data_IF_990263090189
#
_entry.id   IF_990263090189
#
_cell.length_a   1.000
_cell.length_b   1.000
_cell.length_c   1.000
_cell.angle_alpha   90.00
_cell.angle_beta   90.00
_cell.angle_gamma   90.00
#
_symmetry.space_group_name_H-M   'P 1'
#
loop_
_entity.id
_entity.type
_entity.pdbx_description
1 polymer ?
#
# COMPACT_ATOMS: atom_id res chain seq x y z
N UNK A 1 -18.06 -31.13 11.62
CA UNK A 1 -18.22 -29.78 12.52
C UNK A 1 -17.04 -29.71 13.76
N UNK A 2 -15.74 -29.16 13.40
CA UNK A 2 -14.72 -28.40 13.91
C UNK A 2 -15.22 -27.21 15.01
N UNK A 3 -15.10 -26.97 15.83
CA UNK A 3 -14.89 -25.79 16.62
C UNK A 3 -14.21 -25.05 16.44
N UNK A 4 -14.21 -23.69 15.88
CA UNK A 4 -12.93 -22.87 16.46
C UNK A 4 -12.67 -22.33 17.36
N UNK A 5 -11.73 -23.09 17.76
CA UNK A 5 -11.06 -21.87 19.15
C UNK A 5 -9.77 -20.87 19.00
N UNK A 6 -10.58 -19.98 18.70
CA UNK A 6 -9.67 -18.53 18.56
C UNK A 6 -8.52 -18.71 19.49
N UNK A 7 -9.40 -18.92 20.85
CA UNK A 7 -8.18 -18.71 21.66
C UNK A 7 -6.87 -19.91 22.11
N UNK A 8 -7.14 -21.22 21.29
CA UNK A 8 -5.62 -21.91 21.22
C UNK A 8 -5.13 -21.45 20.15
N UNK A 9 -5.69 -21.07 19.07
CA UNK A 9 -4.62 -21.06 17.74
C UNK A 9 -3.88 -19.89 18.27
N UNK A 10 -4.46 -18.80 18.97
CA UNK A 10 -3.75 -17.37 19.26
C UNK A 10 -2.86 -17.72 20.03
N UNK A 11 -2.89 -18.78 21.25
CA UNK A 11 -2.02 -19.26 22.38
C UNK A 11 -0.80 -20.10 21.42
N UNK A 12 -0.96 -20.98 20.43
CA UNK A 12 0.16 -21.65 20.09
C UNK A 12 0.45 -20.81 18.96
N UNK A 13 0.28 -19.96 18.16
CA UNK A 13 0.59 -18.61 17.18
C UNK A 13 2.00 -18.00 18.14
N UNK A 14 1.45 -17.85 19.49
CA UNK A 14 1.90 -16.28 20.20
C UNK A 14 2.96 -17.23 20.91
N UNK A 15 3.50 -18.46 20.13
CA UNK A 15 4.48 -19.45 20.52
C UNK A 15 5.73 -18.91 19.51
N UNK A 16 5.37 -18.73 18.88
CA UNK A 16 6.19 -18.24 17.61
C UNK A 16 7.39 -16.88 17.02
N UNK A 17 8.52 -17.23 17.49
CA UNK A 17 9.21 -16.14 17.57
C UNK A 17 9.30 -14.91 16.69
N UNK A 18 8.84 -15.09 15.74
CA UNK A 18 8.33 -13.70 15.01
C UNK A 18 7.17 -12.91 15.60
N UNK A 19 6.62 -13.88 15.95
CA UNK A 19 5.15 -13.26 16.36
C UNK A 19 5.33 -12.38 17.57
N UNK A 20 5.97 -13.18 18.84
CA UNK A 20 6.07 -12.63 19.99
C UNK A 20 7.23 -11.60 19.39
N UNK A 21 7.86 -11.45 18.58
CA UNK A 21 8.85 -10.13 18.24
C UNK A 21 7.86 -8.77 18.41
N UNK A 22 6.99 -9.07 17.00
CA UNK A 22 6.06 -8.01 17.00
C UNK A 22 5.28 -7.95 17.82
N UNK A 23 4.61 -8.52 18.41
CA UNK A 23 3.50 -8.25 19.51
C UNK A 23 4.21 -7.93 21.17
N UNK A 24 5.91 -7.84 21.34
CA UNK A 24 6.45 -7.02 22.93
C UNK A 24 7.30 -6.08 22.19
N UNK A 25 7.19 -5.60 20.83
CA UNK A 25 7.35 -4.16 20.08
C UNK A 25 6.85 -3.14 21.10
N UNK A 26 7.75 -2.19 21.53
CA UNK A 26 7.02 -1.36 21.83
C UNK A 26 6.38 -0.19 20.93
N UNK A 27 5.01 -0.70 20.81
CA UNK A 27 4.28 0.57 20.23
C UNK A 27 4.28 2.12 20.46
N UNK A 28 4.57 2.47 19.25
CA UNK A 28 4.73 4.07 19.12
C UNK A 28 3.24 4.87 18.87
N UNK A 29 2.67 5.94 19.24
CA UNK A 29 1.91 6.85 19.51
C UNK A 29 1.55 6.90 17.90
N UNK A 30 2.73 7.60 16.90
CA UNK A 30 2.40 7.95 15.95
C UNK A 30 3.18 7.00 14.98
N UNK A 31 2.27 6.15 13.86
CA UNK A 31 3.39 5.09 13.27
C UNK A 31 3.29 5.44 11.77
N UNK A 32 4.44 5.55 11.16
CA UNK A 32 4.23 6.36 9.71
C UNK A 32 4.45 5.02 8.65
N UNK A 33 3.42 4.64 8.15
CA UNK A 33 3.17 3.54 7.23
C UNK A 33 2.09 3.79 6.18
N UNK A 34 2.39 3.94 4.80
CA UNK A 34 1.84 4.26 3.51
C UNK A 34 0.69 3.13 3.52
N UNK A 35 0.74 2.02 4.07
CA UNK A 35 -0.27 1.13 3.56
C UNK A 35 -1.46 0.52 5.14
N UNK A 36 -2.26 0.63 4.83
CA UNK A 36 -3.47 0.37 5.79
C UNK A 36 -3.54 -1.17 5.90
N UNK A 37 -3.61 -1.38 4.38
CA UNK A 37 -3.94 -3.29 4.31
C UNK A 37 -2.91 -3.54 3.08
N UNK A 38 -2.62 -4.88 3.38
CA UNK A 38 -2.37 -5.61 2.21
C UNK A 38 -2.91 -6.94 1.78
N UNK A 39 -3.58 -7.24 1.05
CA UNK A 39 -3.94 -8.59 0.56
C UNK A 39 -3.01 -9.42 -0.35
N UNK A 40 -2.02 -10.84 -0.07
CA UNK A 40 -1.09 -11.35 -0.66
C UNK A 40 -1.72 -12.63 -0.76
N UNK A 41 -1.41 -12.86 -2.42
CA UNK A 41 -1.72 -13.93 -2.93
C UNK A 41 -0.50 -15.11 -3.12
N UNK A 42 -0.51 -16.30 -3.01
CA UNK A 42 0.12 -17.22 -3.09
C UNK A 42 -0.27 -18.27 -4.24
N UNK A 43 0.10 -18.88 -4.99
CA UNK A 43 -0.28 -20.32 -5.45
C UNK A 43 0.36 -21.16 -5.01
N UNK A 44 1.12 -21.51 -3.37
CA UNK A 44 1.49 -22.71 -2.51
C UNK A 44 0.71 -22.29 -1.52
N UNK A 45 0.63 -23.70 -1.16
CA UNK A 45 -0.38 -23.97 0.10
C UNK A 45 0.26 -23.21 1.33
N UNK A 46 -0.11 -23.12 2.41
CA UNK A 46 0.51 -22.56 3.65
C UNK A 46 1.50 -23.70 4.39
N UNK A 47 2.56 -23.57 4.64
CA UNK A 47 3.79 -24.45 5.22
C UNK A 47 3.46 -25.41 6.08
N UNK A 48 4.30 -26.39 5.84
CA UNK A 48 3.77 -27.59 6.95
C UNK A 48 3.95 -27.36 8.30
N UNK A 49 5.00 -26.57 8.83
CA UNK A 49 5.11 -26.01 10.18
C UNK A 49 4.24 -25.37 10.35
N UNK A 50 3.49 -24.16 9.79
CA UNK A 50 2.45 -23.21 9.88
C UNK A 50 1.37 -24.42 10.34
N UNK A 51 1.10 -25.01 8.81
CA UNK A 51 -0.46 -25.97 9.69
C UNK A 51 -0.04 -26.70 10.33
N UNK A 52 1.00 -27.65 10.96
CA UNK A 52 0.78 -28.87 11.99
C UNK A 52 0.79 -27.30 13.16
N UNK A 53 1.24 -26.21 13.58
CA UNK A 53 1.09 -25.66 14.47
C UNK A 53 -0.56 -24.90 15.11
N UNK A 54 -1.42 -25.37 13.62
CA UNK A 54 -2.83 -24.57 13.77
C UNK A 54 -3.78 -25.66 13.78
N UNK A 55 -3.31 -26.69 13.55
CA UNK A 55 -4.04 -28.44 13.13
C UNK A 55 -4.51 -28.63 14.54
N UNK A 56 -4.64 -28.61 15.62
CA UNK A 56 -5.11 -28.52 16.52
C UNK A 56 -6.32 -27.91 16.93
N UNK A 57 -6.53 -27.09 15.31
CA UNK A 57 -7.53 -26.09 15.79
C UNK A 57 -8.68 -26.36 14.48
N UNK A 58 -8.43 -27.00 13.44
CA UNK A 58 -8.96 -26.84 11.98
C UNK A 58 -10.44 -26.86 11.83
N UNK A 59 -10.53 -25.74 10.51
CA UNK A 59 -11.63 -25.14 10.53
C UNK A 59 -12.38 -25.59 8.90
N UNK A 60 -13.88 -25.19 8.61
CA UNK A 60 -14.60 -25.15 8.31
C UNK A 60 -15.44 -24.17 7.76
N UNK A 61 -15.32 -23.23 6.23
CA UNK A 61 -16.09 -22.23 6.40
C UNK A 61 -17.64 -22.32 6.22
N UNK A 62 -17.87 -21.86 7.33
CA UNK A 62 -19.49 -21.92 7.28
C UNK A 62 -20.31 -20.73 6.56
N UNK A 63 -19.32 -20.16 6.10
CA UNK A 63 -19.53 -19.08 5.21
C UNK A 63 -19.88 -19.58 3.62
N UNK A 64 -21.22 -19.83 2.92
CA UNK A 64 -21.65 -19.46 1.61
C UNK A 64 -21.01 -19.00 0.56
N UNK A 65 -20.21 -18.21 1.08
CA UNK A 65 -19.47 -16.84 0.03
C UNK A 65 -18.04 -17.31 0.11
N UNK A 66 -17.10 -18.04 0.50
CA UNK A 66 -15.54 -18.86 0.36
C UNK A 66 -14.98 -18.85 -0.78
N UNK A 67 -14.40 -18.37 -1.17
CA UNK A 67 -13.53 -19.11 -2.44
C UNK A 67 -12.54 -20.05 -1.74
N UNK A 68 -12.88 -20.72 -0.47
CA UNK A 68 -11.67 -21.34 -0.17
C UNK A 68 -12.38 -21.79 1.00
N UNK A 69 -12.15 -22.99 1.49
CA UNK A 69 -12.39 -24.06 2.49
C UNK A 69 -12.15 -23.93 3.97
N UNK A 70 -10.46 -23.62 3.95
CA UNK A 70 -9.61 -23.11 5.29
C UNK A 70 -9.71 -21.45 5.51
N UNK A 71 -9.96 -21.15 6.48
CA UNK A 71 -9.74 -19.44 6.87
C UNK A 71 -9.03 -19.90 8.56
N UNK A 72 -8.55 -18.99 8.73
CA UNK A 72 -7.60 -18.43 10.26
C UNK A 72 -7.72 -17.11 10.46
N UNK A 73 -8.01 -16.76 11.75
CA UNK A 73 -8.04 -14.97 11.91
C UNK A 73 -7.24 -15.02 13.17
N UNK A 74 -5.53 -14.77 13.08
CA UNK A 74 -4.94 -14.26 14.35
C UNK A 74 -5.33 -12.61 14.52
N UNK A 75 -4.79 -11.82 15.53
CA UNK A 75 -4.62 -10.17 15.46
C UNK A 75 -3.54 -10.24 14.54
N UNK A 76 -2.93 -10.16 14.21
CA UNK A 76 -1.61 -9.65 13.42
C UNK A 76 -2.05 -10.07 11.98
N UNK A 77 -2.99 -10.98 11.05
CA UNK A 77 -2.90 -11.79 10.23
C UNK A 77 -4.25 -12.63 9.85
N UNK A 78 -4.91 -12.74 8.59
CA UNK A 78 -5.72 -13.42 8.54
C UNK A 78 -5.19 -14.51 7.14
N UNK A 79 -5.29 -15.33 7.18
CA UNK A 79 -5.17 -16.46 6.61
C UNK A 79 -5.88 -17.18 5.33
N UNK A 80 -6.42 -17.57 4.08
CA UNK A 80 -7.37 -18.98 3.46
C UNK A 80 -6.75 -19.39 2.86
N UNK A 81 -6.58 -20.45 2.83
CA UNK A 81 -6.30 -21.42 1.96
C UNK A 81 -7.04 -22.69 1.54
N UNK A 82 -6.70 -23.60 0.49
CA UNK A 82 -7.53 -24.64 0.00
C UNK A 82 -8.48 -24.13 -0.95
N UNK A 83 -8.42 -23.63 -2.46
CA UNK A 83 -9.47 -23.04 -3.10
C UNK A 83 -10.65 -24.02 -3.28
N UNK A 84 -11.88 -23.14 -2.67
CA UNK A 84 -12.78 -23.75 -3.52
C UNK A 84 -13.37 -23.41 -4.77
N UNK A 85 -13.31 -22.40 -5.25
CA UNK A 85 -12.95 -21.85 -6.27
C UNK A 85 -11.63 -22.12 -7.62
N UNK A 86 -11.28 -23.02 -8.37
CA UNK A 86 -10.52 -22.77 -9.20
C UNK A 86 -9.55 -21.42 -9.68
N UNK A 87 -10.18 -20.45 -9.89
CA UNK A 87 -9.51 -19.23 -10.03
C UNK A 87 -9.52 -18.35 -9.34
N UNK A 88 -9.23 -19.12 -7.57
CA UNK A 88 -8.70 -18.26 -6.84
C UNK A 88 -7.44 -18.97 -6.25
N UNK A 89 -6.16 -18.07 -5.97
CA UNK A 89 -4.96 -18.58 -5.26
C UNK A 89 -5.60 -19.35 -4.16
N UNK A 90 -4.10 -20.56 -4.17
CA UNK A 90 -4.04 -21.56 -3.14
C UNK A 90 -4.08 -20.88 -2.12
N UNK A 91 -3.64 -19.82 -1.38
CA UNK A 91 -3.37 -19.03 -0.61
C UNK A 91 -3.46 -17.63 -0.62
N UNK A 92 -4.18 -16.97 0.34
CA UNK A 92 -5.01 -15.55 0.85
C UNK A 92 -4.37 -15.07 1.76
N UNK A 93 -3.47 -14.15 1.84
CA UNK A 93 -2.60 -13.55 3.44
C UNK A 93 -3.51 -11.70 3.73
N UNK A 94 -3.80 -11.31 4.72
CA UNK A 94 -4.11 -10.45 5.19
C UNK A 94 -3.70 -9.58 5.86
N UNK A 95 -3.11 -8.70 5.66
CA UNK A 95 -2.20 -7.62 6.46
C UNK A 95 -3.11 -6.34 7.16
N UNK A 96 -2.23 -6.07 8.02
CA UNK A 96 -2.69 -4.33 8.22
C UNK A 96 -1.35 -4.04 9.05
N UNK A 97 -0.34 -3.33 7.99
CA UNK A 97 0.60 -3.14 8.59
C UNK A 97 0.61 -1.90 9.64
N UNK A 98 0.16 -0.95 9.31
CA UNK A 98 -0.31 0.27 10.04
C UNK A 98 -0.91 -0.11 11.62
N UNK A 99 -1.67 -0.58 11.77
CA UNK A 99 -2.55 -0.96 12.83
C UNK A 99 -2.07 -1.83 14.09
N UNK A 100 -1.08 -2.53 13.28
CA UNK A 100 0.09 -3.46 14.10
C UNK A 100 1.37 -3.31 14.19
N UNK A 101 1.57 -1.77 13.47
CA UNK A 101 3.21 -1.22 13.64
C UNK A 101 3.99 -2.31 13.36
N UNK A 102 3.99 -2.64 11.76
CA UNK A 102 4.79 -3.71 11.40
C UNK A 102 5.36 -3.25 10.70
N UNK A 103 6.80 -3.44 10.46
CA UNK A 103 8.04 -2.74 9.90
C UNK A 103 7.85 -3.29 8.61
N UNK A 104 8.28 -3.06 7.92
CA UNK A 104 8.75 -3.78 6.01
C UNK A 104 9.05 -5.59 6.38
N UNK A 105 10.20 -5.20 7.52
CA UNK A 105 10.74 -6.96 7.99
C UNK A 105 9.63 -7.68 8.26
N UNK A 106 8.60 -7.36 9.26
CA UNK A 106 7.90 -8.02 9.96
C UNK A 106 6.84 -8.33 9.07
N UNK A 107 6.64 -7.99 7.79
CA UNK A 107 5.47 -8.34 6.60
C UNK A 107 6.49 -9.42 5.78
N UNK A 108 7.51 -9.05 5.53
CA UNK A 108 7.98 -10.61 4.73
C UNK A 108 8.29 -11.72 5.82
N UNK A 109 8.41 -11.56 6.96
CA UNK A 109 9.02 -12.58 7.82
C UNK A 109 7.64 -13.17 7.91
N UNK A 110 6.51 -12.46 8.27
CA UNK A 110 5.42 -12.84 8.36
C UNK A 110 4.68 -13.72 7.47
N UNK A 111 5.19 -13.52 6.33
CA UNK A 111 5.22 -14.28 4.97
C UNK A 111 5.35 -15.59 4.78
N UNK A 112 6.85 -15.46 4.85
CA UNK A 112 7.92 -16.62 4.95
C UNK A 112 7.38 -17.87 6.08
N UNK A 113 7.15 -17.22 7.03
CA UNK A 113 6.00 -18.09 8.01
C UNK A 113 5.26 -19.05 7.71
N UNK A 114 4.29 -18.09 7.07
CA UNK A 114 2.79 -18.60 6.23
C UNK A 114 3.01 -19.43 4.90
N UNK A 115 3.83 -19.24 4.10
CA UNK A 115 3.90 -19.92 2.84
C UNK A 115 5.25 -20.47 2.52
N UNK A 116 6.65 -19.78 3.48
CA UNK A 116 7.82 -20.16 3.05
C UNK A 116 8.68 -19.10 2.63
N UNK A 117 8.37 -18.60 1.81
CA UNK A 117 8.90 -17.50 1.03
C UNK A 117 7.82 -16.66 0.12
N UNK A 118 8.26 -15.34 0.31
CA UNK A 118 7.71 -14.04 0.18
C UNK A 118 7.99 -13.78 -1.16
N UNK A 119 9.07 -14.22 -2.13
CA UNK A 119 9.52 -13.87 -3.02
C UNK A 119 7.90 -14.43 -4.77
N UNK A 120 7.26 -15.41 -3.75
CA UNK A 120 6.30 -15.78 -4.74
C UNK A 120 4.95 -15.31 -4.14
N UNK A 121 5.04 -14.51 -2.93
CA UNK A 121 3.91 -13.88 -2.96
C UNK A 121 3.51 -12.24 -4.24
N UNK A 122 2.18 -12.52 -3.91
CA UNK A 122 1.87 -11.27 -5.18
C UNK A 122 0.75 -10.59 -4.10
N UNK A 123 0.89 -9.47 -4.42
CA UNK A 123 0.12 -8.08 -4.03
C UNK A 123 -1.23 -8.30 -5.09
N UNK A 124 -2.57 -8.62 -4.23
CA UNK A 124 -3.46 -9.20 -4.75
C UNK A 124 -4.38 -7.75 -4.37
N UNK A 125 -4.13 -6.72 -3.17
CA UNK A 125 -5.24 -5.89 -2.83
C UNK A 125 -4.15 -5.00 -2.27
N UNK A 126 -3.89 -3.71 -2.17
CA UNK A 126 -3.71 -2.86 -1.56
C UNK A 126 -4.91 -1.32 -0.66
N UNK A 127 -4.15 -0.96 0.58
CA UNK A 127 -5.27 0.06 0.88
C UNK A 127 -3.64 1.23 1.12
N UNK A 128 -3.70 2.08 0.11
CA UNK A 128 -2.59 3.17 0.38
C UNK A 128 -3.04 4.33 0.96
N UNK A 129 -2.94 4.67 2.19
CA UNK A 129 -3.22 5.47 3.37
C UNK A 129 -2.16 6.91 3.62
N UNK A 130 -2.66 8.40 3.76
CA UNK A 130 -1.76 9.39 4.42
C UNK A 130 -2.59 9.53 5.53
N UNK A 131 -1.98 9.71 6.56
CA UNK A 131 -2.61 10.69 7.95
C UNK A 131 -2.85 11.65 8.06
N UNK A 132 -3.76 13.22 8.28
CA UNK A 132 -3.18 14.53 8.51
C UNK A 132 -3.98 14.48 10.35
N UNK A 133 -2.72 14.55 11.09
CA UNK A 133 -3.12 15.43 12.45
C UNK A 133 -3.23 16.86 12.65
N UNK A 134 -3.75 17.13 13.15
CA UNK A 134 -4.48 18.58 13.45
C UNK A 134 -4.49 19.80 12.33
N UNK A 135 -5.10 19.21 11.25
CA UNK A 135 -5.07 19.84 9.89
C UNK A 135 -6.35 20.33 9.79
N UNK A 136 -7.36 19.44 9.65
CA UNK A 136 -9.03 20.45 9.22
C UNK A 136 -9.80 19.28 9.79
N UNK A 137 -11.23 19.37 9.74
CA UNK A 137 -12.32 18.47 9.73
C UNK A 137 -11.99 17.86 8.49
N UNK A 138 -12.81 16.45 8.33
CA UNK A 138 -12.93 15.93 7.07
C UNK A 138 -13.94 16.76 6.09
N UNK A 139 -15.01 17.11 6.63
CA UNK A 139 -15.53 17.99 5.91
C UNK A 139 -15.13 19.28 4.87
N UNK A 140 -13.73 19.92 5.67
CA UNK A 140 -13.22 20.79 5.56
C UNK A 140 -12.33 20.23 4.03
N UNK A 141 -11.60 19.05 4.33
CA UNK A 141 -10.93 18.27 3.90
C UNK A 141 -11.40 17.73 2.03
N UNK A 142 -12.70 17.36 2.39
CA UNK A 142 -13.54 17.12 1.44
C UNK A 142 -14.14 18.29 1.01
N UNK A 143 -14.23 19.94 1.03
CA UNK A 143 -14.30 20.67 0.39
C UNK A 143 -13.02 20.89 -0.73
N UNK A 144 -11.81 20.63 0.00
CA UNK A 144 -10.61 21.03 -1.28
C UNK A 144 -9.86 20.07 -1.77
N UNK A 145 -10.68 18.87 -2.06
CA UNK A 145 -9.98 17.66 -2.71
C UNK A 145 -10.28 17.89 -4.15
N UNK A 146 -9.47 17.50 -4.53
CA UNK A 146 -9.75 16.68 -6.07
C UNK A 146 -8.88 15.62 -6.47
N UNK A 147 -10.06 14.72 -7.25
CA UNK A 147 -9.65 13.50 -7.65
C UNK A 147 -9.69 13.15 -9.00
N UNK A 148 -8.62 13.35 -9.35
CA UNK A 148 -8.39 12.87 -10.91
C UNK A 148 -9.00 11.54 -11.21
N UNK A 149 -9.27 11.75 -12.71
CA UNK A 149 -10.11 10.59 -13.72
C UNK A 149 -11.72 9.81 -12.69
N UNK A 150 -11.87 10.58 -11.67
CA UNK A 150 -13.13 10.60 -10.60
C UNK A 150 -13.89 11.12 -11.52
N UNK A 151 -15.25 10.30 -11.73
CA UNK A 151 -16.49 11.36 -12.92
C UNK A 151 -17.83 11.61 -11.94
N UNK A 152 -18.06 11.00 -10.74
CA UNK A 152 -19.00 10.83 -10.20
C UNK A 152 -18.81 11.52 -8.53
N UNK A 153 -19.77 12.21 -8.68
CA UNK A 153 -19.81 13.03 -7.03
C UNK A 153 -19.42 12.05 -5.73
N UNK A 154 -18.92 12.84 -4.94
CA UNK A 154 -18.57 12.21 -3.83
C UNK A 154 -19.92 11.82 -3.11
N UNK A 155 -19.76 10.69 -2.46
CA UNK A 155 -20.81 9.87 -1.64
C UNK A 155 -20.39 10.53 -0.20
N UNK A 156 -21.33 11.18 0.52
CA UNK A 156 -21.14 11.32 1.90
C UNK A 156 -21.93 10.01 2.67
N UNK A 157 -21.38 9.70 3.44
CA UNK A 157 -21.85 8.20 4.35
C UNK A 157 -22.57 8.32 5.00
N UNK A 158 -24.32 8.17 4.98
CA UNK A 158 -25.02 8.62 5.67
C UNK A 158 -25.24 9.90 6.19
N UNK A 159 -24.46 10.61 4.92
CA UNK A 159 -25.00 12.11 4.91
C UNK A 159 -24.33 12.95 6.54
N UNK A 160 -23.55 12.21 7.12
CA UNK A 160 -22.81 12.56 8.80
C UNK A 160 -21.84 13.73 8.33
N UNK A 161 -21.14 13.96 7.26
CA UNK A 161 -20.22 15.28 7.28
C UNK A 161 -18.94 14.22 7.37
N UNK A 162 -18.82 12.73 7.99
CA UNK A 162 -17.67 12.76 8.68
C UNK A 162 -16.68 11.62 7.44
N UNK A 163 -17.48 11.23 6.73
CA UNK A 163 -16.47 9.71 5.52
C UNK A 163 -16.74 10.18 4.18
N UNK A 164 -16.06 10.84 3.45
CA UNK A 164 -16.61 10.88 1.84
C UNK A 164 -15.91 9.87 1.03
N UNK A 165 -16.69 9.47 0.27
CA UNK A 165 -15.78 8.10 -0.61
C UNK A 165 -16.28 8.92 -2.20
N UNK A 166 -14.94 8.63 -2.78
CA UNK A 166 -15.08 8.96 -4.11
C UNK A 166 -14.51 8.06 -5.41
N UNK A 167 -15.36 7.59 -5.91
CA UNK A 167 -15.10 6.33 -7.15
C UNK A 167 -16.12 5.12 -6.55
N UNK A 168 -15.92 3.88 -5.91
CA UNK A 168 -16.38 3.13 -6.34
C UNK A 168 -16.03 1.74 -5.86
N UNK A 169 -16.24 0.90 -4.58
CA UNK A 169 -15.64 -0.05 -4.14
C UNK A 169 -15.21 -1.30 -4.62
N UNK A 170 -16.00 -1.40 -5.90
CA UNK A 170 -15.70 -2.33 -6.70
C UNK A 170 -14.08 -2.23 -8.05
N UNK A 171 -13.89 -0.64 -7.95
CA UNK A 171 -13.05 -0.73 -8.63
C UNK A 171 -11.42 -0.16 -8.00
N UNK A 172 -11.27 1.40 -7.91
CA UNK A 172 -10.51 2.24 -7.50
C UNK A 172 -11.06 3.20 -6.52
N UNK A 173 -11.03 3.33 -5.38
CA UNK A 173 -11.94 3.96 -4.63
C UNK A 173 -10.80 5.10 -3.68
N UNK A 174 -11.25 6.23 -3.67
CA UNK A 174 -10.58 7.42 -2.51
C UNK A 174 -11.68 7.29 -1.55
N UNK A 175 -11.05 7.86 0.11
CA UNK A 175 -12.08 7.40 1.23
C UNK A 175 -11.33 8.76 1.92
N UNK A 176 -12.28 9.41 2.67
CA UNK A 176 -11.72 10.69 3.50
C UNK A 176 -12.64 10.30 4.33
N UNK A 177 -11.97 9.90 5.86
CA UNK A 177 -12.81 9.95 7.13
C UNK A 177 -12.20 10.77 7.83
N UNK A 178 -12.78 10.66 9.75
CA UNK A 178 -12.57 10.83 10.67
C UNK A 178 -11.90 9.83 11.07
N UNK A 179 -10.25 9.47 11.33
CA UNK A 179 -10.25 8.57 11.47
C UNK A 179 -9.74 8.47 13.49
N UNK A 180 -9.83 9.51 14.07
CA UNK A 180 -9.95 9.82 15.30
C UNK A 180 -11.71 9.23 15.92
N UNK A 181 -12.04 9.29 15.36
CA UNK A 181 -13.27 8.91 15.75
C UNK A 181 -13.90 7.49 15.37
N UNK A 182 -13.10 7.19 14.58
CA UNK A 182 -13.03 5.34 14.27
C UNK A 182 -12.19 4.77 14.49
N UNK A 183 -10.90 4.87 15.86
CA UNK A 183 -10.33 4.63 16.54
C UNK A 183 -11.07 4.54 18.01
N UNK A 184 -12.48 5.56 18.06
CA UNK A 184 -13.01 5.71 19.65
C UNK A 184 -12.28 6.65 20.65
N UNK A 185 -11.38 7.56 19.61
CA UNK A 185 -10.23 8.40 20.31
C UNK A 185 -10.65 10.44 20.17
N UNK A 186 -11.99 10.69 20.60
CA UNK A 186 -12.44 11.70 20.30
C UNK A 186 -11.78 13.03 20.80
N UNK A 187 -10.69 12.78 21.41
CA UNK A 187 -9.66 13.72 21.73
C UNK A 187 -8.68 14.16 20.71
N UNK A 188 -8.65 13.34 19.91
CA UNK A 188 -7.71 13.35 18.37
C UNK A 188 -8.14 14.18 17.42
N UNK A 189 -7.43 15.00 16.83
CA UNK A 189 -7.97 15.66 15.56
C UNK A 189 -7.26 14.73 14.50
N UNK A 190 -7.83 13.74 13.88
CA UNK A 190 -7.02 12.89 12.96
C UNK A 190 -8.29 12.57 11.55
N UNK A 191 -7.48 13.15 10.26
CA UNK A 191 -8.54 12.79 9.30
C UNK A 191 -7.52 11.48 8.15
N UNK A 192 -8.11 10.68 7.79
CA UNK A 192 -7.08 9.57 7.10
C UNK A 192 -7.86 9.66 5.57
N UNK A 193 -6.79 9.81 4.56
CA UNK A 193 -7.33 8.93 3.26
C UNK A 193 -6.68 8.62 2.70
N UNK A 194 -7.62 7.29 2.30
CA UNK A 194 -7.23 6.07 2.16
C UNK A 194 -7.73 5.45 0.34
N UNK A 195 -6.65 5.02 -0.52
CA UNK A 195 -7.22 5.07 -1.95
C UNK A 195 -6.60 3.22 -1.92
N UNK A 196 -7.80 2.82 -2.45
CA UNK A 196 -8.29 1.05 -2.24
C UNK A 196 -8.18 0.66 -3.27
N UNK A 197 -7.58 -0.50 -3.95
CA UNK A 197 -6.78 -0.93 -5.27
C UNK A 197 -6.72 -2.65 -5.36
N UNK A 198 -7.84 -3.17 -5.79
CA UNK A 198 -7.79 -4.69 -6.05
C UNK A 198 -7.71 -4.83 -7.20
N UNK A 199 -6.75 -5.78 -7.55
CA UNK A 199 -5.89 -6.16 -8.96
C UNK A 199 -6.87 -7.83 -8.96
N UNK A 200 -7.66 -7.55 -9.70
CA UNK A 200 -8.41 -9.11 -10.33
C UNK A 200 -7.97 -9.77 -10.74
N UNK A 201 -7.18 -9.37 -12.03
CA UNK A 201 -6.55 -10.36 -12.71
C UNK A 201 -5.25 -10.46 -12.05
N UNK A 202 -4.76 -11.74 -12.20
CA UNK A 202 -3.71 -12.36 -11.43
C UNK A 202 -2.60 -12.44 -12.20
N UNK A 203 -2.40 -11.89 -13.84
CA UNK A 203 -1.30 -11.68 -14.33
C UNK A 203 -0.76 -10.34 -13.87
N UNK A 204 -1.70 -9.41 -13.61
CA UNK A 204 -1.88 -7.98 -13.43
C UNK A 204 -0.69 -7.83 -12.12
N UNK A 205 -1.28 -9.16 -11.12
CA UNK A 205 -0.79 -8.69 -9.51
C UNK A 205 1.01 -8.35 -9.77
N UNK A 206 1.83 -7.47 -9.20
CA UNK A 206 3.08 -7.77 -9.10
C UNK A 206 3.27 -8.72 -7.73
N UNK A 207 4.38 -8.95 -7.94
CA UNK A 207 5.08 -9.65 -7.03
C UNK A 207 5.66 -8.62 -5.55
N UNK A 208 5.46 -9.81 -4.75
CA UNK A 208 5.62 -8.38 -3.13
C UNK A 208 6.93 -7.66 -3.27
N UNK A 209 8.07 -8.12 -3.59
CA UNK A 209 8.99 -7.91 -4.03
C UNK A 209 8.99 -6.61 -4.84
N UNK A 210 8.42 -6.97 -5.98
CA UNK A 210 8.58 -5.58 -7.11
C UNK A 210 7.17 -4.62 -6.61
N UNK A 211 6.21 -5.08 -5.93
CA UNK A 211 5.45 -4.10 -5.36
C UNK A 211 5.98 -3.17 -4.10
N UNK A 212 7.14 -3.72 -2.92
CA UNK A 212 7.91 -2.67 -2.54
C UNK A 212 9.05 -1.91 -2.97
N UNK A 213 9.61 -2.34 -4.07
CA UNK A 213 10.62 -1.59 -4.89
C UNK A 213 10.57 -1.10 -5.62
N UNK A 214 9.59 -1.44 -6.34
CA UNK A 214 8.94 -0.38 -8.12
C UNK A 214 8.66 0.85 -6.95
N UNK A 215 9.19 2.12 -8.38
CA UNK A 215 8.05 3.23 -8.48
C UNK A 215 6.67 3.01 -8.10
N UNK A 216 6.47 3.54 -6.84
CA UNK A 216 4.59 3.58 -6.59
C UNK A 216 4.27 4.66 -7.27
N UNK A 217 4.48 4.71 -8.24
CA UNK A 217 4.27 5.91 -9.30
C UNK A 217 2.06 6.02 -8.86
N UNK A 218 1.54 5.08 -9.33
CA UNK A 218 0.47 5.44 -9.51
C UNK A 218 0.13 5.82 -7.96
N UNK A 219 0.29 5.11 -6.74
CA UNK A 219 0.04 5.53 -5.30
C UNK A 219 -0.39 7.13 -5.12
N UNK A 220 -1.77 7.27 -4.58
CA UNK A 220 -2.66 8.45 -4.77
C UNK A 220 -2.31 9.27 -5.47
N UNK A 221 -1.93 9.28 -7.11
CA UNK A 221 -1.59 9.73 -7.78
C UNK A 221 -3.32 10.45 -8.64
N UNK A 222 -3.01 11.78 -8.55
CA UNK A 222 -3.87 12.40 -9.24
C UNK A 222 -5.01 13.19 -7.73
N UNK A 223 -4.47 12.77 -7.13
CA UNK A 223 -5.09 13.27 -5.15
C UNK A 223 -4.25 14.47 -4.82
N UNK A 224 -5.29 15.42 -5.06
CA UNK A 224 -4.39 16.95 -4.53
C UNK A 224 -4.96 17.63 -3.60
N UNK A 225 -4.98 18.65 -2.58
CA UNK A 225 -5.87 19.59 -1.84
C UNK A 225 -5.50 20.91 -2.75
N UNK A 226 -6.47 21.21 -3.37
CA UNK A 226 -6.70 22.30 -3.89
C UNK A 226 -6.91 23.24 -2.99
N UNK A 227 -5.51 24.52 -3.08
CA UNK A 227 -5.90 26.07 -2.59
C UNK A 227 -6.84 26.54 -2.92
N UNK A 228 -8.17 26.20 -2.22
CA UNK A 228 -9.31 27.45 -2.78
C UNK A 228 -9.33 28.71 -1.88
N UNK A 229 -8.40 28.93 -1.31
CA UNK A 229 -8.25 30.11 -0.83
C UNK A 229 -7.34 31.35 -2.16
N UNK A 230 -7.28 30.34 -2.95
CA UNK A 230 -6.54 31.11 -4.03
C UNK A 230 -7.25 31.99 -5.30
N UNK A 231 -8.69 31.20 -5.11
CA UNK A 231 -9.78 31.74 -5.93
C UNK A 231 -10.57 33.11 -5.37
N UNK A 232 -10.78 33.57 -6.44
CA UNK A 232 -11.61 34.96 -6.09
C UNK A 232 -13.09 34.35 -5.86
N UNK A 233 -13.76 35.26 -4.47
CA UNK A 233 -15.05 34.79 -4.70
C UNK A 233 -15.94 35.20 -5.68
N UNK A 234 -15.60 35.65 -6.47
CA UNK A 234 -16.47 36.41 -7.84
C UNK A 234 -16.09 34.89 -8.61
N UNK A 235 -14.75 34.03 -8.90
CA UNK A 235 -14.97 32.94 -9.51
C UNK A 235 -16.40 31.36 -9.91
N UNK A 236 -16.37 31.52 -10.55
CA UNK A 236 -17.25 30.76 -11.09
C UNK A 236 -17.19 29.37 -10.27
N UNK A 237 -15.73 28.71 -10.00
CA UNK A 237 -15.85 27.32 -9.10
C UNK A 237 -15.72 27.75 -7.79
N UNK A 238 -15.48 28.93 -7.10
CA UNK A 238 -15.93 29.20 -5.88
C UNK A 238 -17.29 29.52 -5.92
N UNK A 239 -18.27 30.08 -6.28
CA UNK A 239 -19.67 30.16 -6.53
C UNK A 239 -20.30 28.43 -6.25
N UNK A 240 -19.82 27.63 -6.86
CA UNK A 240 -19.74 26.26 -7.36
C UNK A 240 -19.64 25.57 -5.96
N UNK A 241 -18.37 25.86 -5.69
CA UNK A 241 -18.21 25.04 -4.47
C UNK A 241 -18.71 25.61 -3.10
N UNK A 242 -19.28 26.53 -3.23
CA UNK A 242 -20.58 27.25 -1.84
C UNK A 242 -22.02 26.86 -2.00
N UNK A 243 -22.20 26.38 -3.13
CA UNK A 243 -23.42 25.56 -3.64
C UNK A 243 -23.51 24.36 -3.91
N UNK A 244 -22.28 23.51 -3.81
CA UNK A 244 -22.52 22.02 -3.95
C UNK A 244 -21.33 21.35 -2.52
N UNK A 245 -20.84 22.16 -1.76
CA UNK A 245 -20.05 21.88 -0.68
C UNK A 245 -18.60 21.28 -1.19
N UNK A 246 -18.57 20.39 -1.98
CA UNK A 246 -16.92 19.74 -2.61
C UNK A 246 -16.65 20.30 -3.81
N UNK A 247 -15.22 20.67 -3.57
CA UNK A 247 -14.46 21.22 -4.85
C UNK A 247 -14.95 20.03 -6.08
N UNK A 248 -14.72 18.66 -5.93
CA UNK A 248 -15.12 17.73 -6.98
C UNK A 248 -15.99 17.83 -7.44
N UNK A 249 -17.59 18.10 -7.13
CA UNK A 249 -18.55 18.18 -7.55
C UNK A 249 -18.69 19.57 -8.57
N UNK A 250 -18.04 20.52 -7.57
CA UNK A 250 -18.02 22.15 -8.20
C UNK A 250 -17.69 21.50 -9.37
N UNK A 251 -16.04 21.36 -9.59
CA UNK A 251 -15.08 21.35 -11.11
C UNK A 251 -15.65 20.40 -12.08
N UNK A 252 -16.86 19.29 -11.77
CA UNK A 252 -17.45 18.56 -12.31
C UNK A 252 -18.85 18.95 -13.22
N UNK A 253 -19.22 19.97 -12.44
CA UNK A 253 -20.29 21.12 -13.08
C UNK A 253 -19.44 22.17 -14.38
N UNK A 254 -18.82 22.12 -14.66
CA UNK A 254 -17.70 23.11 -15.47
C UNK A 254 -17.91 22.58 -16.84
N UNK A 255 -17.77 23.17 -17.78
CA UNK A 255 -17.53 23.00 -19.18
C UNK A 255 -16.21 22.34 -19.06
N UNK A 256 -15.78 21.57 -20.73
CA UNK A 256 -14.29 21.43 -20.96
C UNK A 256 -13.12 22.50 -21.41
N UNK A 257 -13.82 23.80 -21.50
CA UNK A 257 -12.94 24.80 -21.86
C UNK A 257 -12.51 25.11 -20.23
N UNK A 258 -13.48 25.33 -19.90
CA UNK A 258 -13.16 25.86 -17.92
C UNK A 258 -12.31 24.91 -17.26
N UNK A 259 -12.81 23.42 -17.36
CA UNK A 259 -11.88 22.75 -16.60
C UNK A 259 -10.22 22.81 -17.17
N UNK A 260 -9.90 22.74 -18.22
CA UNK A 260 -8.88 23.21 -18.98
C UNK A 260 -8.14 24.67 -18.28
N UNK A 261 -8.77 25.84 -17.96
CA UNK A 261 -8.51 27.25 -17.92
C UNK A 261 -8.37 26.78 -16.20
N UNK A 262 -9.03 26.15 -15.39
CA UNK A 262 -8.98 25.83 -14.31
C UNK A 262 -7.69 25.21 -13.77
N UNK A 263 -7.53 23.90 -14.57
CA UNK A 263 -6.31 23.62 -14.24
C UNK A 263 -5.00 24.08 -14.77
N UNK A 264 -4.92 25.02 -15.55
CA UNK A 264 -3.92 26.39 -15.40
C UNK A 264 -3.71 27.37 -14.40
N UNK A 265 -4.79 27.13 -13.58
CA UNK A 265 -5.01 28.12 -12.35
C UNK A 265 -3.82 27.89 -11.33
N UNK A 266 -3.40 29.16 -10.67
CA UNK A 266 -2.61 28.84 -9.71
C UNK A 266 -2.28 27.56 -8.66
N UNK A 267 -4.06 27.53 -8.21
CA UNK A 267 -4.26 27.02 -6.69
C UNK A 267 -4.25 25.16 -7.29
N UNK A 268 -4.46 25.19 -8.85
CA UNK A 268 -4.06 23.68 -9.31
C UNK A 268 -2.57 23.58 -9.89
N UNK A 269 -2.30 24.35 -9.90
CA UNK A 269 0.01 24.04 -10.39
C UNK A 269 0.39 23.97 -9.68
N UNK A 270 0.07 24.61 -8.26
CA UNK A 270 0.52 24.18 -7.06
C UNK A 270 -0.39 24.42 -5.87
N UNK A 271 -0.75 23.12 -5.97
CA UNK A 271 -1.84 22.60 -4.72
C UNK A 271 -0.90 22.81 -3.35
N UNK A 272 -2.42 22.96 -2.45
CA UNK A 272 -1.47 23.07 -0.77
C UNK A 272 -0.92 21.88 -0.62
N UNK A 273 -1.39 21.10 -1.38
CA UNK A 273 -0.61 19.41 -0.97
C UNK A 273 -0.87 18.86 -1.84
N UNK A 274 0.37 17.93 -2.55
CA UNK A 274 0.73 16.29 -3.15
C UNK A 274 0.64 15.67 -2.58
N UNK A 275 -0.68 14.28 -2.52
CA UNK A 275 -0.61 13.75 -1.74
C UNK A 275 0.25 12.01 -2.48
N UNK A 276 0.56 12.27 -3.75
CA UNK A 276 1.21 11.63 -4.10
C UNK A 276 2.93 11.18 -3.77
N UNK A 277 2.84 12.83 -3.93
CA UNK A 277 4.04 13.13 -2.95
C UNK A 277 4.58 12.57 -1.49
N UNK A 278 3.53 13.09 -0.58
CA UNK A 278 3.68 13.10 0.59
C UNK A 278 3.58 11.05 0.67
N UNK A 279 2.97 10.12 0.15
CA UNK A 279 3.20 9.22 0.35
C UNK A 279 4.47 8.31 -0.18
N UNK A 280 4.53 8.92 -1.32
CA UNK A 280 6.24 8.55 -1.57
C UNK A 280 7.21 8.78 -0.55
N UNK A 281 7.33 10.29 0.06
CA UNK A 281 8.27 10.47 1.61
C UNK A 281 7.94 9.45 2.15
N UNK A 282 6.33 8.79 3.04
CA UNK A 282 5.94 7.96 3.98
C UNK A 282 6.89 6.60 3.67
N UNK A 283 6.32 6.49 1.72
CA UNK A 283 6.96 4.99 1.73
C UNK A 283 8.28 4.90 1.76
N UNK A 284 9.18 5.87 1.66
CA UNK A 284 10.88 5.66 1.63
C UNK A 284 10.78 5.46 3.33
N UNK A 285 10.30 5.94 4.17
CA UNK A 285 10.56 6.30 5.75
C UNK A 285 10.10 4.61 6.22
N UNK A 286 9.13 4.29 5.91
CA UNK A 286 8.44 2.78 6.36
C UNK A 286 10.01 2.11 6.06
N UNK A 287 10.11 1.91 4.61
CA UNK A 287 10.82 1.18 4.03
C UNK A 287 12.48 1.39 4.88
N UNK A 288 12.72 2.42 4.73
CA UNK A 288 14.36 2.71 5.70
C UNK A 288 14.11 2.36 7.34
N UNK A 289 12.98 1.76 7.66
CA UNK A 289 13.27 0.59 8.93
C UNK A 289 14.03 -0.86 8.32
N UNK A 290 13.48 -1.11 6.87
CA UNK A 290 14.75 -2.05 6.83
C UNK A 290 15.93 -1.90 6.06
N UNK A 291 17.03 -1.79 6.39
CA UNK A 291 18.49 -1.17 5.53
C UNK A 291 18.08 -1.99 4.41
N UNK A 292 18.02 -3.02 4.34
CA UNK A 292 18.00 -4.07 3.03
C UNK A 292 17.38 -3.03 1.74
N UNK A 293 15.91 -3.75 2.29
CA UNK A 293 14.71 -3.01 1.65
C UNK A 293 15.04 -1.20 0.96
N UNK A 294 15.41 -1.22 1.88
CA UNK A 294 16.03 0.86 1.52
C UNK A 294 16.81 0.39 0.70
N UNK A 295 17.81 -0.21 0.84
CA UNK A 295 19.31 -0.01 -0.19
C UNK A 295 18.70 -1.07 -1.67
N UNK A 296 17.72 -1.67 -1.51
CA UNK A 296 17.00 -2.22 -2.26
C UNK A 296 16.56 -1.73 -3.43
N UNK A 297 15.73 -0.58 -2.64
CA UNK A 297 14.64 -0.04 -3.18
C UNK A 297 15.48 1.57 -4.17
N UNK A 298 16.59 2.04 -3.63
CA UNK A 298 17.50 2.55 -3.92
C UNK A 298 18.25 2.55 -5.50
N UNK A 299 18.59 0.89 -5.79
CA UNK A 299 19.06 0.22 -6.34
C UNK A 299 18.59 -0.24 -7.76
N UNK A 300 16.95 -0.38 -7.25
CA UNK A 300 16.63 -1.14 -8.19
C UNK A 300 16.13 -0.49 -9.44
N UNK A 301 15.38 0.76 -9.43
CA UNK A 301 15.48 1.53 -10.92
C UNK A 301 17.18 1.62 -11.31
N UNK A 302 18.24 1.61 -11.02
CA UNK A 302 18.92 1.53 -12.14
C UNK A 302 19.24 0.06 -12.51
N UNK A 303 19.19 -0.92 -11.76
CA UNK A 303 19.48 -2.14 -12.07
C UNK A 303 17.71 -2.48 -13.49
N UNK A 304 16.27 -1.86 -13.50
CA UNK A 304 15.51 -1.80 -13.88
C UNK A 304 15.95 -1.33 -15.42
N UNK A 305 16.73 -0.16 -15.23
CA UNK A 305 17.17 0.58 -16.32
C UNK A 305 18.02 -0.03 -17.54
N UNK A 306 19.14 -1.07 -16.63
CA UNK A 306 19.81 -1.42 -17.43
C UNK A 306 19.83 -2.60 -18.09
N UNK A 307 18.51 -3.47 -17.63
CA UNK A 307 17.81 -4.17 -18.37
C UNK A 307 17.01 -3.98 -19.49
N UNK A 308 16.45 -2.58 -19.51
CA UNK A 308 15.92 -1.95 -20.87
C UNK A 308 16.28 -2.05 -21.84
N UNK A 309 17.83 -1.95 -21.85
CA UNK A 309 18.69 -1.45 -22.85
C UNK A 309 18.53 0.07 -23.49
N UNK A 310 18.25 0.80 -22.73
CA UNK A 310 17.86 2.31 -22.86
C UNK A 310 18.92 3.09 -22.52
N UNK A 311 19.95 2.41 -21.88
CA UNK A 311 21.26 3.18 -21.94
C UNK A 311 22.48 2.84 -22.40
N UNK A 312 23.10 3.15 -22.90
CA UNK A 312 24.84 2.49 -23.07
C UNK A 312 25.61 3.19 -22.28
N UNK A 313 24.89 2.54 -20.66
CA UNK A 313 26.08 1.88 -19.38
C UNK A 313 27.27 2.33 -19.57
N UNK A 314 28.01 2.69 -19.65
CA UNK A 314 29.28 3.14 -19.08
C UNK A 314 29.37 2.87 -17.69
N UNK A 315 29.55 1.72 -17.81
CA UNK A 315 29.59 1.30 -15.79
C UNK A 315 29.37 2.08 -15.08
N UNK A 316 28.30 1.86 -14.15
CA UNK A 316 28.73 1.82 -12.26
C UNK A 316 28.79 0.95 -11.64
N UNK A 317 29.78 0.64 -11.10
CA UNK A 317 30.54 0.00 -9.61
C UNK A 317 29.97 0.63 -8.80
N UNK A 318 28.40 -0.63 -7.85
CA UNK A 318 28.72 -0.10 -6.83
C UNK A 318 28.95 -0.98 -5.69
N UNK A 319 29.92 -0.17 -5.36
CA UNK A 319 30.37 -0.62 -3.90
C UNK A 319 29.52 -0.41 -2.58
N UNK A 320 29.22 -1.77 -2.14
CA UNK A 320 28.80 -1.01 -1.03
C UNK A 320 29.74 -1.58 0.41
N UNK A 321 29.68 -0.60 0.91
CA UNK A 321 30.61 -0.16 2.15
C UNK A 321 29.59 0.13 3.08
N UNK A 322 29.57 -1.04 4.16
CA UNK A 322 28.20 -1.30 5.27
C UNK A 322 28.71 0.32 6.17
N UNK A 323 29.75 0.51 6.51
CA UNK A 323 30.32 1.17 7.19
C UNK A 323 30.33 3.11 6.35
N UNK A 324 30.84 3.05 5.59
CA UNK A 324 31.47 4.63 4.90
C UNK A 324 30.42 4.76 3.47
N UNK A 325 29.56 5.01 3.51
CA UNK A 325 29.19 5.58 2.29
C UNK A 325 30.21 6.68 1.34
N UNK A 326 31.30 5.97 0.88
CA UNK A 326 32.23 6.78 0.07
C UNK A 326 32.43 6.39 -1.26
N UNK A 327 32.13 7.09 -2.17
CA UNK A 327 32.47 6.60 -3.88
C UNK A 327 33.94 6.96 -4.18
N UNK A 328 34.64 5.67 -4.12
CA UNK A 328 35.51 5.47 -4.94
C UNK A 328 35.72 4.52 -5.91
N UNK A 329 36.31 4.94 -7.15
CA UNK A 329 36.24 3.84 -8.67
C UNK A 329 37.11 3.43 -8.65
N UNK A 330 37.57 2.04 -9.23
CA UNK A 330 38.57 1.23 -9.96
C UNK A 330 38.16 0.30 -11.04
N UNK A 331 38.77 0.54 -12.06
CA UNK A 331 38.47 -0.28 -13.45
C UNK A 331 38.60 -1.70 -13.18
N UNK A 332 37.82 -2.50 -13.94
CA UNK A 332 38.01 -4.24 -14.11
C UNK A 332 37.64 -4.28 -16.01
N UNK A 333 38.15 -5.25 -16.12
CA UNK A 333 38.09 -5.49 -17.69
C UNK A 333 36.93 -5.76 -18.44
N UNK A 334 37.00 -5.60 -20.12
CA UNK A 334 36.07 -6.00 -20.85
C UNK A 334 35.64 -7.38 -21.10
N UNK A 335 34.62 -8.31 -21.01
CA UNK A 335 34.18 -9.25 -21.42
C UNK A 335 33.98 -9.25 -23.02
N UNK A 336 33.94 -9.89 -23.76
CA UNK A 336 34.30 -10.37 -25.06
C UNK A 336 32.65 -11.40 -25.63
N UNK A 337 31.33 -11.18 -25.65
CA UNK A 337 30.80 -11.89 -25.59
C UNK A 337 29.36 -11.65 -26.32
N UNK A 338 28.69 -11.88 -27.68
CA UNK A 338 27.57 -11.15 -28.05
C UNK A 338 26.24 -11.06 -27.27
N UNK A 339 26.05 -11.75 -26.06
CA UNK A 339 24.43 -11.64 -24.95
C UNK A 339 25.82 -10.90 -23.72
N UNK A 340 25.41 -9.71 -23.51
CA UNK A 340 26.43 -8.85 -22.95
C UNK A 340 26.06 -9.19 -21.56
N UNK A 341 24.76 -9.46 -20.74
CA UNK A 341 24.46 -9.90 -19.37
C UNK A 341 23.57 -10.86 -19.46
N UNK A 342 23.67 -11.80 -18.62
CA UNK A 342 22.44 -12.66 -17.89
C UNK A 342 22.24 -12.77 -16.94
N UNK A 343 21.58 -12.07 -16.17
CA UNK A 343 21.27 -12.66 -14.91
C UNK A 343 20.91 -13.97 -14.42
N UNK A 344 21.51 -14.61 -13.13
CA UNK A 344 21.64 -15.51 -12.48
C UNK A 344 19.94 -15.70 -12.68
N UNK A 345 18.53 -16.67 -12.39
CA UNK A 345 17.47 -16.58 -11.98
C UNK A 345 17.22 -16.40 -10.40
N UNK A 346 18.25 -16.79 -9.57
CA UNK A 346 18.72 -16.38 -8.14
C UNK A 346 19.05 -15.32 -7.84
N UNK A 347 19.65 -14.53 -8.34
CA UNK A 347 19.98 -12.93 -7.49
C UNK A 347 19.03 -12.41 -6.60
N UNK A 348 18.02 -12.73 -6.71
CA UNK A 348 16.80 -12.07 -5.38
C UNK A 348 16.88 -12.98 -4.64
N UNK A 349 17.24 -14.27 -4.98
CA UNK A 349 17.41 -15.09 -4.06
C UNK A 349 18.16 -14.94 -2.63
N UNK A 350 19.76 -14.75 -3.70
CA UNK A 350 20.99 -14.88 -2.74
C UNK A 350 20.64 -13.32 -2.13
N UNK A 351 20.20 -11.77 -2.49
CA UNK A 351 20.04 -10.85 -1.88
C UNK A 351 18.99 -10.49 -0.82
N UNK A 352 17.93 -11.70 -1.24
CA UNK A 352 16.53 -11.40 -0.29
C UNK A 352 16.55 -12.49 0.63
N UNK A 353 17.67 -13.04 0.82
CA UNK A 353 17.90 -13.89 1.23
C UNK A 353 18.57 -13.98 2.79
#
# INVERSE_FOLDING_TARGET
MFLYNKQRAAELLNTVPIIQSIQSASKVKHFDCPYDKLILCSDEPPTQAFVDLIRPARFETDDDETFYRYRLVHDLFSVQWMQANPQAPMTSIMLNPWKHQLSPDDVLALIDFIIGSHLDAQVAHNDDKHDWLRFQTSKEFAKRIYVGYQKKKPRNYNDLDQTFMFGSKKGQQVIIYDKAKEQDRDDEEWIRLEKRRKRRDKHARPTLSRFLLDEQDDALKNVVIVDIDKFSGRDKIMRRINKFGTFQEAYMTLTKEEKRKLKMHEAFRHPLVDVGALFKKELDQWLSMSPHLHLMKRIFPVLKASWRGKDTLTYRTMSIDPINLHCTGAPLEPYVGKEKYRLRQNYFTDVLS
#
